data_IF_603475518307
#
_entry.id   IF_603475518307
#
_cell.length_a   1.000
_cell.length_b   1.000
_cell.length_c   1.000
_cell.angle_alpha   90.00
_cell.angle_beta   90.00
_cell.angle_gamma   90.00
#
_symmetry.space_group_name_H-M   'P 1'
#
loop_
_entity.id
_entity.type
_entity.pdbx_description
1 polymer ?
#
# COMPACT_ATOMS: atom_id res chain seq x y z
N UNK A 1 25.42 52.84 16.61
CA UNK A 1 24.04 51.79 16.21
C UNK A 1 23.13 52.46 17.38
N UNK A 2 21.48 52.92 17.53
CA UNK A 2 20.69 53.16 18.83
C UNK A 2 20.18 51.82 19.27
N UNK A 3 19.24 51.23 20.09
CA UNK A 3 18.67 50.51 20.77
C UNK A 3 17.80 50.13 19.31
N UNK A 4 16.72 51.31 18.81
CA UNK A 4 15.53 51.40 17.68
C UNK A 4 16.54 50.41 16.37
N UNK A 5 17.27 51.35 15.81
CA UNK A 5 18.34 50.41 14.67
C UNK A 5 18.91 48.73 15.10
N UNK A 6 18.92 48.94 16.32
CA UNK A 6 19.35 47.53 16.60
C UNK A 6 18.41 46.26 16.66
N UNK A 7 17.12 46.62 17.49
CA UNK A 7 15.51 46.14 16.75
C UNK A 7 15.27 45.96 15.91
N UNK A 8 15.43 46.96 15.16
CA UNK A 8 14.87 46.18 13.78
C UNK A 8 15.37 45.19 13.66
N UNK A 9 17.06 45.63 12.93
CA UNK A 9 17.81 44.43 12.83
C UNK A 9 17.67 42.80 13.03
N UNK A 10 17.41 42.87 14.74
CA UNK A 10 16.98 41.85 15.15
C UNK A 10 15.42 41.25 14.72
N UNK A 11 14.94 41.75 14.58
CA UNK A 11 13.41 41.32 13.57
C UNK A 11 13.62 41.06 12.20
N UNK A 12 14.69 41.73 11.82
CA UNK A 12 14.95 40.93 10.47
C UNK A 12 15.21 39.41 10.43
N UNK A 13 15.90 39.58 11.71
CA UNK A 13 17.02 37.84 11.04
C UNK A 13 16.12 37.25 12.23
N UNK A 14 15.39 37.54 13.32
CA UNK A 14 14.77 36.51 14.32
C UNK A 14 13.64 37.01 15.00
N UNK A 15 12.72 36.85 14.68
CA UNK A 15 11.36 37.29 15.32
C UNK A 15 11.02 36.73 16.80
N UNK A 16 11.56 35.77 16.82
CA UNK A 16 11.44 34.57 18.68
C UNK A 16 12.23 35.26 19.70
N UNK A 17 13.40 36.24 19.62
CA UNK A 17 14.34 36.57 20.23
C UNK A 17 13.30 37.58 21.48
N UNK A 18 13.61 37.39 22.59
CA UNK A 18 12.36 38.46 23.59
C UNK A 18 13.15 39.64 23.33
N UNK A 19 13.01 40.96 23.19
CA UNK A 19 13.53 42.07 23.23
C UNK A 19 12.70 42.97 23.97
N UNK A 20 13.69 43.37 25.27
CA UNK A 20 13.28 44.59 25.76
C UNK A 20 14.21 46.10 26.06
N UNK A 21 13.63 46.92 25.60
CA UNK A 21 14.29 48.01 25.62
C UNK A 21 14.69 49.10 27.12
N UNK A 22 15.26 48.99 28.04
CA UNK A 22 15.46 49.69 28.81
C UNK A 22 16.69 50.94 28.84
N UNK A 23 16.21 52.38 28.85
CA UNK A 23 16.77 53.74 28.46
C UNK A 23 16.86 54.48 29.94
N UNK A 24 17.74 55.47 29.82
CA UNK A 24 17.84 56.27 30.91
C UNK A 24 17.13 57.44 31.04
N UNK A 25 16.79 58.00 29.72
CA UNK A 25 15.94 59.18 29.37
C UNK A 25 14.99 58.65 28.14
N UNK A 26 13.31 58.72 27.77
CA UNK A 26 12.47 58.28 26.89
C UNK A 26 11.67 59.39 27.05
N UNK A 27 11.08 59.71 25.41
CA UNK A 27 10.26 60.14 25.12
C UNK A 27 8.98 59.38 24.35
N UNK A 28 8.38 59.51 24.58
CA UNK A 28 6.94 58.87 24.69
C UNK A 28 6.61 57.92 22.99
N UNK A 29 6.73 58.97 22.28
CA UNK A 29 7.08 58.66 21.00
C UNK A 29 8.58 57.41 20.61
N UNK A 30 9.23 57.66 21.25
CA UNK A 30 10.28 56.44 20.90
C UNK A 30 9.80 54.95 22.06
N UNK A 31 9.02 55.54 22.93
CA UNK A 31 8.42 53.74 23.60
C UNK A 31 7.75 52.81 22.38
N UNK A 32 6.70 54.31 21.74
CA UNK A 32 5.56 53.71 21.14
C UNK A 32 6.20 53.00 19.42
N UNK A 33 7.31 53.59 19.12
CA UNK A 33 8.19 52.95 17.79
C UNK A 33 8.61 51.89 18.50
N UNK A 34 9.82 51.79 19.32
CA UNK A 34 10.16 50.43 19.92
C UNK A 34 8.95 49.03 19.83
N UNK A 35 7.67 49.79 20.45
CA UNK A 35 6.71 48.48 20.85
C UNK A 35 5.93 47.95 19.27
N UNK A 36 6.05 49.07 18.43
CA UNK A 36 5.77 48.59 16.75
C UNK A 36 6.66 48.46 15.72
N UNK A 37 7.55 48.35 16.30
CA UNK A 37 9.05 47.47 15.88
C UNK A 37 8.87 46.09 16.46
N UNK A 38 8.00 46.01 17.38
CA UNK A 38 7.99 44.82 17.69
C UNK A 38 9.26 44.32 19.34
N UNK A 39 9.46 45.26 19.75
CA UNK A 39 9.83 44.91 21.24
C UNK A 39 8.42 44.41 22.08
N UNK A 40 9.28 43.42 22.84
CA UNK A 40 7.97 42.88 24.00
C UNK A 40 8.00 43.90 25.50
N UNK A 41 8.77 44.51 25.58
CA UNK A 41 8.56 45.67 26.37
C UNK A 41 9.74 46.82 26.32
N UNK A 42 9.08 48.16 27.02
CA UNK A 42 10.31 49.42 27.40
C UNK A 42 10.08 49.78 28.65
N UNK A 43 11.32 50.04 29.47
CA UNK A 43 11.06 50.26 30.25
C UNK A 43 12.07 51.97 30.59
N UNK A 44 12.25 52.87 31.67
CA UNK A 44 12.54 54.14 31.93
C UNK A 44 13.68 54.10 33.17
N UNK A 45 14.91 54.14 33.09
CA UNK A 45 16.33 53.98 34.38
C UNK A 45 15.74 55.22 35.06
N UNK A 46 15.27 54.97 36.63
CA UNK A 46 14.50 56.05 37.40
C UNK A 46 13.83 55.43 38.63
N UNK A 47 14.16 56.39 39.43
CA UNK A 47 13.63 55.67 40.83
C UNK A 47 14.26 55.17 41.30
N UNK A 48 13.71 54.34 42.38
CA UNK A 48 14.57 53.36 43.48
C UNK A 48 15.37 52.24 42.47
N UNK A 49 16.73 51.93 42.09
CA UNK A 49 17.11 51.16 41.29
C UNK A 49 16.61 49.83 41.93
N UNK A 50 16.46 49.05 43.27
CA UNK A 50 16.51 47.92 43.62
C UNK A 50 14.78 47.36 43.33
N UNK A 51 14.02 48.69 42.99
CA UNK A 51 12.66 48.35 42.66
C UNK A 51 12.74 47.76 41.00
N UNK A 52 13.66 48.64 40.23
CA UNK A 52 13.67 48.67 38.93
C UNK A 52 14.01 47.33 38.08
N UNK A 53 15.12 47.12 38.92
CA UNK A 53 15.92 46.18 38.72
C UNK A 53 14.74 44.58 38.89
N UNK A 54 13.96 44.55 39.80
CA UNK A 54 13.32 43.40 40.10
C UNK A 54 12.28 43.20 39.18
N UNK A 55 11.94 44.46 38.57
CA UNK A 55 10.59 44.64 37.55
C UNK A 55 11.16 44.34 36.55
N UNK A 56 12.49 44.67 35.76
CA UNK A 56 13.26 44.10 34.92
C UNK A 56 13.25 42.64 35.16
N UNK A 57 14.19 42.48 35.88
CA UNK A 57 14.35 40.71 35.86
C UNK A 57 12.87 39.67 35.53
N UNK A 58 12.10 40.63 36.89
CA UNK A 58 10.38 39.82 36.35
C UNK A 58 9.96 39.79 34.79
N UNK A 59 10.55 41.03 34.22
CA UNK A 59 9.33 41.05 32.57
C UNK A 59 10.66 40.29 31.81
N UNK A 60 12.10 40.15 31.96
CA UNK A 60 12.92 38.78 31.53
C UNK A 60 12.59 37.67 31.52
N UNK A 61 12.61 37.33 32.61
CA UNK A 61 11.80 35.91 32.74
C UNK A 61 10.43 35.91 32.38
N UNK A 62 9.40 36.66 32.07
CA UNK A 62 7.94 36.71 31.78
C UNK A 62 7.83 36.65 30.02
N UNK A 63 9.38 37.14 29.51
CA UNK A 63 8.95 37.54 27.92
C UNK A 63 9.64 35.93 27.91
N UNK A 64 10.77 36.09 28.10
CA UNK A 64 11.82 34.47 27.86
C UNK A 64 10.19 33.36 28.07
N UNK A 65 9.64 33.08 28.69
CA UNK A 65 9.19 32.16 29.26
C UNK A 65 7.41 32.20 28.20
N UNK A 66 6.96 32.83 27.68
CA UNK A 66 6.13 33.41 26.79
C UNK A 66 6.43 33.29 25.40
N UNK A 67 7.76 33.90 25.09
CA UNK A 67 8.04 33.05 23.58
C UNK A 67 8.71 31.83 23.85
N UNK A 68 8.71 30.93 24.95
CA UNK A 68 9.73 29.79 24.40
C UNK A 68 7.77 28.94 24.70
N UNK A 69 7.19 29.21 25.00
CA UNK A 69 5.77 28.83 25.25
C UNK A 69 5.48 29.34 24.12
N UNK A 70 5.40 29.89 22.61
CA UNK A 70 4.96 30.45 21.38
C UNK A 70 5.75 29.84 20.57
N UNK A 71 7.24 29.67 20.57
CA UNK A 71 8.07 28.47 19.76
C UNK A 71 8.16 27.47 19.83
N UNK A 72 7.84 26.58 21.08
CA UNK A 72 6.96 24.98 21.07
C UNK A 72 6.00 24.79 20.53
N UNK A 73 5.18 25.74 20.92
CA UNK A 73 3.51 25.44 20.52
C UNK A 73 3.52 25.77 18.59
N UNK A 74 4.37 26.30 17.83
CA UNK A 74 4.72 26.46 16.79
C UNK A 74 5.35 25.61 16.18
N UNK A 75 6.44 25.35 17.31
CA UNK A 75 7.23 23.99 16.23
C UNK A 75 6.35 22.90 16.57
N UNK A 76 5.32 22.21 17.56
CA UNK A 76 4.41 21.58 17.43
C UNK A 76 3.35 21.14 16.58
N UNK A 77 2.52 22.10 16.11
CA UNK A 77 1.72 22.74 15.53
C UNK A 77 2.47 22.69 14.16
N UNK A 78 3.20 22.88 13.55
CA UNK A 78 4.25 22.76 12.17
C UNK A 78 4.60 21.07 12.05
N UNK A 79 5.15 20.15 12.80
CA UNK A 79 5.08 19.18 13.32
C UNK A 79 3.97 18.38 13.07
N UNK A 80 3.12 18.24 14.08
CA UNK A 80 1.84 17.62 13.64
C UNK A 80 0.83 17.81 12.40
N UNK A 81 0.89 19.26 11.43
CA UNK A 81 0.70 19.69 10.31
C UNK A 81 1.83 18.68 9.11
N UNK A 82 2.70 18.74 9.57
CA UNK A 82 3.57 17.82 8.95
C UNK A 82 3.28 16.13 8.46
N UNK A 83 3.17 15.77 9.74
CA UNK A 83 2.93 14.59 10.03
C UNK A 83 1.57 14.13 9.12
N UNK A 84 0.34 14.71 9.67
CA UNK A 84 -0.99 14.92 9.44
C UNK A 84 -1.29 15.13 7.90
N UNK A 85 -0.61 15.65 7.01
CA UNK A 85 -0.52 16.09 5.50
C UNK A 85 0.13 14.66 4.81
N UNK A 86 1.11 14.19 5.59
CA UNK A 86 1.72 12.92 5.04
C UNK A 86 2.00 11.90 5.11
N UNK A 87 0.83 11.33 6.03
CA UNK A 87 0.27 9.81 6.12
C UNK A 87 -0.44 9.86 5.07
N UNK A 88 -0.62 8.48 4.43
CA UNK A 88 -1.41 7.95 3.16
C UNK A 88 -2.41 7.61 3.35
N UNK A 89 -2.39 6.85 4.49
CA UNK A 89 -4.14 6.59 4.91
C UNK A 89 -4.86 8.15 5.27
N UNK A 90 -6.32 7.88 5.22
CA UNK A 90 -7.17 9.04 4.81
C UNK A 90 -7.66 9.08 6.47
N UNK A 91 -7.30 10.34 6.34
CA UNK A 91 -7.59 11.22 7.89
C UNK A 91 -8.56 12.37 8.22
N UNK A 92 -9.31 11.97 8.77
CA UNK A 92 -10.60 12.65 9.00
C UNK A 92 -10.79 13.24 10.54
N UNK A 93 -11.12 14.17 10.86
CA UNK A 93 -11.08 15.32 12.25
C UNK A 93 -12.87 15.29 11.94
N UNK A 94 -13.77 14.91 12.61
CA UNK A 94 -14.88 15.26 12.82
C UNK A 94 -15.29 15.83 14.35
N UNK A 95 -16.56 16.53 14.60
CA UNK A 95 -16.93 16.74 15.73
C UNK A 95 -18.20 16.02 16.06
N UNK A 96 -19.00 15.94 17.56
CA UNK A 96 -19.72 14.90 18.09
C UNK A 96 -21.01 14.68 16.91
N UNK A 97 -20.97 15.30 15.91
CA UNK A 97 -22.19 15.73 15.13
C UNK A 97 -21.70 14.74 13.96
N UNK A 98 -20.32 14.67 14.05
CA UNK A 98 -19.87 13.69 12.18
C UNK A 98 -19.87 14.99 11.04
N UNK A 99 -19.93 16.46 11.59
CA UNK A 99 -19.12 17.36 10.76
C UNK A 99 -17.68 17.29 10.29
N UNK A 100 -17.60 17.31 9.11
CA UNK A 100 -15.99 17.22 9.11
C UNK A 100 -15.22 19.16 9.44
N UNK A 101 -14.33 18.75 10.42
CA UNK A 101 -13.41 19.66 10.92
C UNK A 101 -12.21 19.89 9.75
N UNK A 102 -11.97 18.78 9.58
CA UNK A 102 -9.88 19.29 8.88
C UNK A 102 -10.25 17.35 8.24
N UNK A 103 -9.49 17.58 7.19
CA UNK A 103 -8.96 16.36 6.34
C UNK A 103 -7.41 16.46 6.00
N UNK A 104 -6.60 15.24 5.98
CA UNK A 104 -5.23 15.23 5.03
C UNK A 104 -5.46 15.11 3.67
N UNK A 105 -3.93 15.28 3.13
CA UNK A 105 -4.07 15.28 1.43
C UNK A 105 -4.76 14.05 0.71
N UNK A 106 -4.25 13.21 1.96
CA UNK A 106 -4.54 11.92 1.18
C UNK A 106 -6.17 11.34 1.07
N UNK A 107 -6.75 11.90 1.49
CA UNK A 107 -8.44 12.25 1.66
C UNK A 107 -8.40 13.12 0.37
N UNK A 108 -7.94 13.99 0.22
CA UNK A 108 -8.31 14.77 -1.31
C UNK A 108 -7.57 14.02 -2.20
N UNK A 109 -6.24 13.24 -2.47
CA UNK A 109 -6.16 12.88 -3.53
C UNK A 109 -6.49 11.17 -3.80
N UNK A 110 -7.26 10.85 -2.84
CA UNK A 110 -7.67 9.65 -3.11
C UNK A 110 -9.06 9.58 -3.41
N UNK A 111 -10.18 10.49 -2.94
CA UNK A 111 -11.45 11.27 -3.32
C UNK A 111 -11.68 11.71 -4.54
N UNK A 112 -10.91 12.45 -4.98
CA UNK A 112 -10.59 13.65 -6.24
C UNK A 112 -11.32 14.39 -5.99
N UNK A 113 -11.73 15.06 -4.68
CA UNK A 113 -12.46 16.20 -4.30
C UNK A 113 -11.49 16.90 -3.38
N UNK A 114 -11.74 18.65 -3.98
CA UNK A 114 -11.31 19.23 -2.41
C UNK A 114 -10.99 19.30 -1.82
N UNK A 115 -10.25 20.08 -0.66
CA UNK A 115 -10.38 20.19 1.00
C UNK A 115 -12.04 20.90 1.12
N UNK A 116 -11.83 22.10 0.46
CA UNK A 116 -13.31 23.20 0.59
C UNK A 116 -14.56 22.26 0.00
N UNK A 117 -14.05 21.39 -0.33
CA UNK A 117 -16.04 20.50 -0.84
C UNK A 117 -16.12 19.50 0.47
N UNK A 118 -14.87 19.42 1.24
CA UNK A 118 -14.98 18.27 2.12
C UNK A 118 -15.54 18.99 3.65
N UNK A 119 -14.51 19.82 3.78
CA UNK A 119 -14.27 20.68 5.07
C UNK A 119 -15.69 21.66 5.24
N UNK A 120 -16.37 21.11 6.75
CA UNK A 120 -17.76 22.12 6.74
C UNK A 120 -18.85 20.56 6.72
N UNK A 121 -19.15 19.98 5.77
CA UNK A 121 -20.18 18.68 5.12
C UNK A 121 -20.48 18.11 6.53
N UNK A 122 -21.42 17.64 6.30
CA UNK A 122 -21.23 16.45 7.09
C UNK A 122 -21.34 14.80 6.71
N UNK A 123 -20.38 14.07 7.49
CA UNK A 123 -20.32 12.35 7.07
C UNK A 123 -21.46 11.63 6.03
N UNK A 124 -22.56 12.45 6.44
CA UNK A 124 -23.77 11.83 5.53
C UNK A 124 -24.11 12.26 4.29
N UNK A 125 -23.43 13.80 4.22
CA UNK A 125 -23.44 14.29 2.78
C UNK A 125 -22.19 14.33 1.79
N UNK A 126 -21.12 13.80 2.56
CA UNK A 126 -20.04 13.13 1.31
C UNK A 126 -20.29 12.84 0.07
N UNK A 127 -19.77 13.13 -1.24
CA UNK A 127 -20.77 12.55 -1.96
C UNK A 127 -19.57 11.08 -2.29
N UNK A 128 -19.15 10.97 -1.74
CA UNK A 128 -18.07 9.72 -1.95
C UNK A 128 -18.33 8.54 -1.52
N UNK A 129 -19.18 8.79 -0.34
CA UNK A 129 -19.59 7.88 0.60
C UNK A 129 -21.15 7.30 0.23
N UNK A 130 -21.57 6.02 0.34
CA UNK A 130 -22.75 5.94 0.34
C UNK A 130 -23.72 6.17 1.42
N UNK A 131 -24.95 6.08 1.32
CA UNK A 131 -25.97 6.61 2.32
C UNK A 131 -25.55 5.26 3.85
N UNK A 132 -25.68 4.03 3.54
CA UNK A 132 -24.98 2.97 4.04
C UNK A 132 -23.45 3.04 5.31
N UNK A 133 -22.78 3.50 4.22
CA UNK A 133 -21.34 3.68 4.42
C UNK A 133 -22.02 4.59 5.45
N UNK A 134 -22.25 6.03 5.22
CA UNK A 134 -21.86 7.24 5.94
C UNK A 134 -22.92 6.74 7.49
N UNK A 135 -23.93 6.09 7.65
CA UNK A 135 -24.57 5.46 8.71
C UNK A 135 -23.96 4.67 9.63
N UNK A 136 -22.95 3.30 9.03
CA UNK A 136 -22.70 2.88 9.43
C UNK A 136 -20.98 3.60 10.75
N UNK A 137 -20.40 4.71 9.74
CA UNK A 137 -19.77 5.57 10.19
C UNK A 137 -20.38 6.49 11.86
N UNK A 138 -21.29 6.67 11.01
CA UNK A 138 -21.76 7.85 12.47
C UNK A 138 -22.35 6.79 13.73
N UNK A 139 -22.84 5.47 13.70
CA UNK A 139 -23.69 4.48 14.34
C UNK A 139 -21.94 4.31 15.80
N UNK A 140 -21.13 4.09 14.49
CA UNK A 140 -19.33 3.90 15.37
C UNK A 140 -19.17 4.86 16.03
N UNK A 141 -19.35 6.11 15.63
CA UNK A 141 -19.09 7.45 16.03
C UNK A 141 -20.12 7.20 18.03
N UNK A 142 -21.39 7.81 17.56
CA UNK A 142 -22.14 7.28 18.74
C UNK A 142 -21.76 6.26 19.72
N UNK A 143 -21.68 4.87 19.41
CA UNK A 143 -21.13 4.56 20.08
C UNK A 143 -19.85 4.19 20.79
N UNK A 144 -18.62 5.24 20.65
CA UNK A 144 -17.34 5.33 21.02
C UNK A 144 -17.73 6.81 21.91
N UNK A 145 -18.56 7.83 21.39
CA UNK A 145 -18.92 8.01 22.42
C UNK A 145 -19.67 8.08 23.50
N UNK A 146 -20.44 6.89 23.37
CA UNK A 146 -20.80 6.25 24.63
C UNK A 146 -19.90 4.94 25.68
N UNK A 147 -19.10 5.79 25.33
CA UNK A 147 -17.83 4.69 25.75
C UNK A 147 -17.67 3.24 25.23
N UNK A 148 -18.27 2.97 24.25
CA UNK A 148 -17.94 1.54 23.54
C UNK A 148 -16.60 1.52 22.88
N UNK A 149 -15.34 0.51 23.37
CA UNK A 149 -14.48 0.23 22.05
C UNK A 149 -15.03 -0.58 21.17
N UNK A 150 -14.38 -0.07 20.21
CA UNK A 150 -14.99 -0.63 18.97
C UNK A 150 -13.63 -1.48 17.84
N UNK A 151 -13.99 -2.48 17.47
CA UNK A 151 -12.85 -2.92 16.41
C UNK A 151 -12.76 -2.38 15.37
N UNK A 152 -12.11 -2.60 14.38
CA UNK A 152 -12.16 -1.81 12.91
C UNK A 152 -12.96 -2.37 11.88
N UNK A 153 -13.67 -1.94 11.52
CA UNK A 153 -14.38 -2.28 10.24
C UNK A 153 -14.51 -1.50 8.69
N UNK A 154 -15.25 -1.99 7.50
CA UNK A 154 -14.89 -1.74 6.48
C UNK A 154 -16.39 -1.27 5.86
N UNK A 155 -16.13 -0.15 5.28
CA UNK A 155 -16.74 0.58 4.52
C UNK A 155 -16.67 0.67 2.58
N UNK A 156 -17.63 0.53 1.82
CA UNK A 156 -17.17 0.80 0.69
C UNK A 156 -17.47 2.15 0.09
N UNK A 157 -16.56 2.83 -0.94
CA UNK A 157 -16.74 4.06 -0.87
C UNK A 157 -16.65 4.57 -2.80
N UNK A 158 -16.93 5.24 -3.39
CA UNK A 158 -16.51 5.71 -4.82
C UNK A 158 -16.24 6.88 -4.85
N UNK A 159 -15.36 6.84 -5.43
CA UNK A 159 -14.33 8.12 -5.33
C UNK A 159 -15.06 8.97 -6.84
N UNK A 160 -14.50 10.36 -6.95
CA UNK A 160 -15.35 11.09 -8.12
C UNK A 160 -15.10 10.57 -9.69
N UNK A 161 -14.16 9.70 -9.66
CA UNK A 161 -13.75 8.78 -10.71
C UNK A 161 -14.73 7.82 -11.12
N UNK A 162 -15.62 7.24 -10.55
CA UNK A 162 -16.05 6.15 -9.90
C UNK A 162 -15.33 5.17 -9.46
N UNK A 163 -14.08 5.24 -9.32
CA UNK A 163 -13.48 3.78 -8.74
C UNK A 163 -13.91 3.58 -7.27
N UNK A 164 -13.82 1.80 -7.18
CA UNK A 164 -14.24 1.53 -5.67
C UNK A 164 -13.18 1.45 -5.06
N UNK A 165 -13.43 1.85 -3.94
CA UNK A 165 -12.27 1.74 -2.75
C UNK A 165 -13.12 0.92 -1.41
N UNK A 166 -12.61 0.41 -0.93
CA UNK A 166 -12.96 -1.02 0.26
C UNK A 166 -11.82 -0.18 1.42
N UNK A 167 -12.33 0.58 2.09
CA UNK A 167 -11.50 1.34 3.38
C UNK A 167 -11.84 0.35 4.61
N UNK A 168 -10.69 0.02 5.24
CA UNK A 168 -10.79 -0.40 7.04
C UNK A 168 -10.57 0.96 7.34
N UNK A 169 -11.87 1.32 8.48
CA UNK A 169 -11.89 2.62 9.27
C UNK A 169 -12.00 2.12 10.70
N UNK A 170 -10.80 2.58 11.63
CA UNK A 170 -10.62 3.41 12.91
C UNK A 170 -10.85 4.64 13.41
N UNK A 171 -11.80 4.76 14.29
CA UNK A 171 -11.83 6.29 14.55
C UNK A 171 -11.23 6.20 16.62
N UNK A 172 -10.73 7.06 17.15
CA UNK A 172 -10.21 7.54 18.25
C UNK A 172 -10.96 8.90 18.73
N UNK A 173 -11.49 8.56 19.87
CA UNK A 173 -11.96 10.25 20.69
C UNK A 173 -10.91 11.20 20.37
N UNK A 174 -11.85 12.89 20.61
CA UNK A 174 -10.80 13.61 20.77
C UNK A 174 -11.26 14.17 22.43
N UNK A 175 -10.82 14.49 23.41
CA UNK A 175 -11.14 15.43 24.26
C UNK A 175 -10.33 16.07 24.79
N UNK A 176 -11.02 17.34 25.09
CA UNK A 176 -10.50 18.38 25.82
C UNK A 176 -10.83 18.65 26.87
N UNK A 177 -10.19 18.53 28.18
CA UNK A 177 -10.50 19.10 29.81
C UNK A 177 -11.49 17.81 29.91
N UNK A 178 -11.15 16.89 29.76
CA UNK A 178 -12.42 15.50 30.07
C UNK A 178 -13.56 15.71 29.22
N UNK A 179 -14.05 16.52 28.52
CA UNK A 179 -15.20 16.25 27.88
C UNK A 179 -14.66 16.25 26.54
N UNK A 180 -15.18 14.82 25.61
CA UNK A 180 -15.02 15.08 24.14
C UNK A 180 -15.82 16.13 23.43
N UNK A 181 -14.58 16.38 22.31
CA UNK A 181 -15.19 17.08 21.63
C UNK A 181 -15.03 16.85 20.13
N UNK A 182 -14.78 15.97 20.22
CA UNK A 182 -15.10 15.10 18.42
C UNK A 182 -14.45 13.67 18.42
N UNK A 183 -13.86 13.14 16.87
CA UNK A 183 -13.19 12.42 16.72
C UNK A 183 -11.98 12.03 15.46
N UNK A 184 -10.90 11.52 16.02
CA UNK A 184 -10.01 11.52 14.76
C UNK A 184 -10.41 10.24 13.79
N UNK A 185 -10.81 10.03 12.50
CA UNK A 185 -11.21 9.02 12.12
C UNK A 185 -9.57 8.55 10.85
N UNK A 186 -9.20 7.09 11.02
CA UNK A 186 -7.94 6.68 10.43
C UNK A 186 -9.00 5.27 9.00
N UNK A 187 -8.93 6.02 8.06
CA UNK A 187 -9.38 4.82 7.03
C UNK A 187 -8.12 4.58 5.64
N UNK A 188 -7.93 3.39 6.10
CA UNK A 188 -6.70 2.61 5.51
C UNK A 188 -7.53 1.92 4.11
N UNK A 189 -7.16 2.25 3.12
CA UNK A 189 -7.61 1.63 1.69
C UNK A 189 -6.38 0.05 1.39
N UNK A 190 -7.64 -0.70 1.76
CA UNK A 190 -7.27 -2.37 1.84
C UNK A 190 -8.19 -2.83 0.10
N UNK A 191 -8.28 -1.71 -0.97
CA UNK A 191 -8.91 -2.79 -1.64
C UNK A 191 -8.18 -3.63 -2.76
N UNK A 192 -6.79 -2.83 -2.93
CA UNK A 192 -5.83 -3.93 -3.56
C UNK A 192 -5.98 -5.54 -2.61
N UNK A 193 -5.39 -5.47 -1.37
CA UNK A 193 -5.68 -6.93 -0.33
C UNK A 193 -6.87 -7.24 -0.36
N UNK A 194 -8.21 -6.90 -0.46
CA UNK A 194 -9.86 -7.31 -0.51
C UNK A 194 -9.65 -8.25 -1.84
N UNK A 195 -9.29 -7.32 -2.84
CA UNK A 195 -9.35 -8.14 -4.37
C UNK A 195 -8.79 -9.33 -4.65
N UNK A 196 -7.13 -9.12 -3.99
CA UNK A 196 -6.18 -10.44 -3.78
C UNK A 196 -6.94 -11.68 -3.24
N UNK A 197 -7.54 -11.39 -1.60
CA UNK A 197 -8.08 -12.25 -0.70
C UNK A 197 -9.08 -12.94 -1.47
N UNK A 198 -10.13 -11.99 -2.37
CA UNK A 198 -11.63 -13.08 -3.18
C UNK A 198 -10.92 -13.44 -4.21
N UNK A 199 -9.87 -13.27 -5.39
CA UNK A 199 -9.55 -13.72 -6.21
C UNK A 199 -8.46 -15.34 -6.07
N UNK A 200 -7.77 -15.13 -4.74
CA UNK A 200 -7.57 -16.47 -3.54
C UNK A 200 -8.49 -17.17 -3.49
N UNK A 201 -9.52 -16.76 -3.07
CA UNK A 201 -10.47 -17.80 -2.48
C UNK A 201 -11.87 -18.53 -3.77
N UNK A 202 -11.89 -17.40 -4.65
CA UNK A 202 -12.60 -17.91 -5.63
C UNK A 202 -11.72 -19.50 -6.45
N UNK A 203 -10.86 -18.65 -6.23
CA UNK A 203 -9.66 -19.89 -6.87
C UNK A 203 -9.29 -21.09 -6.73
N UNK A 204 -9.32 -21.03 -5.05
CA UNK A 204 -9.04 -22.20 -4.33
C UNK A 204 -10.71 -23.15 -4.10
N UNK A 205 -11.67 -22.71 -4.06
CA UNK A 205 -13.04 -23.32 -4.46
C UNK A 205 -12.91 -23.61 -5.32
N UNK A 206 -12.42 -23.15 -6.52
CA UNK A 206 -12.72 -23.87 -8.23
C UNK A 206 -12.03 -24.90 -7.96
N UNK A 207 -10.71 -24.81 -7.70
CA UNK A 207 -9.78 -26.29 -7.49
C UNK A 207 -10.17 -27.16 -6.69
N UNK A 208 -10.76 -26.68 -5.61
CA UNK A 208 -11.49 -28.08 -4.68
C UNK A 208 -12.50 -28.61 -5.37
N UNK A 209 -13.46 -27.73 -6.26
CA UNK A 209 -14.72 -28.94 -7.30
C UNK A 209 -14.13 -29.23 -8.79
N UNK A 210 -12.86 -29.05 -9.10
CA UNK A 210 -12.41 -29.77 -10.39
C UNK A 210 -11.41 -31.11 -9.77
N UNK A 211 -11.47 -31.55 -8.58
CA UNK A 211 -10.21 -32.46 -8.28
C UNK A 211 -11.46 -33.55 -8.66
N UNK A 212 -10.42 -34.66 -9.62
CA UNK A 212 -10.74 -35.48 -10.00
C UNK A 212 -11.29 -35.48 -11.60
N UNK A 213 -11.64 -34.54 -11.84
CA UNK A 213 -12.48 -34.13 -13.10
C UNK A 213 -11.19 -34.14 -14.75
N UNK A 214 -11.19 -33.68 -16.09
CA UNK A 214 -10.46 -33.62 -17.08
C UNK A 214 -9.93 -32.18 -17.62
N UNK A 215 -10.76 -31.52 -16.26
CA UNK A 215 -10.38 -30.07 -16.64
C UNK A 215 -9.83 -29.30 -15.57
N UNK A 216 -9.22 -29.86 -14.08
CA UNK A 216 -8.40 -29.82 -13.59
C UNK A 216 -6.97 -28.92 -13.63
N UNK A 217 -6.54 -29.34 -14.66
CA UNK A 217 -5.23 -28.74 -15.15
C UNK A 217 -5.34 -27.70 -15.89
N UNK A 218 -6.70 -27.20 -16.55
CA UNK A 218 -7.46 -26.10 -16.85
C UNK A 218 -7.47 -25.08 -15.89
N UNK A 219 -8.28 -25.55 -15.39
CA UNK A 219 -8.53 -24.47 -14.14
C UNK A 219 -7.46 -24.00 -13.36
N UNK A 220 -6.39 -25.25 -13.01
CA UNK A 220 -5.07 -24.30 -12.08
C UNK A 220 -4.18 -23.83 -13.10
N UNK A 221 -4.92 -23.38 -14.24
CA UNK A 221 -3.65 -22.28 -14.95
C UNK A 221 -4.20 -21.03 -15.39
N UNK A 222 -5.69 -21.08 -15.39
CA UNK A 222 -6.86 -20.26 -16.05
C UNK A 222 -7.02 -19.24 -14.11
N UNK A 223 -7.06 -20.11 -13.32
CA UNK A 223 -6.95 -18.91 -11.69
C UNK A 223 -5.06 -18.47 -11.76
N UNK A 224 -4.30 -19.65 -11.45
CA UNK A 224 -3.23 -19.11 -12.02
C UNK A 224 -2.79 -17.47 -12.51
N UNK A 225 -3.35 -17.62 -13.56
CA UNK A 225 -3.20 -16.14 -14.61
C UNK A 225 -4.41 -15.25 -13.82
N UNK A 226 -5.10 -15.21 -13.30
CA UNK A 226 -5.66 -14.36 -13.03
C UNK A 226 -5.11 -13.74 -11.67
N UNK A 227 -4.68 -14.75 -10.60
CA UNK A 227 -3.58 -13.77 -9.74
C UNK A 227 -2.27 -13.43 -10.13
N UNK A 228 -1.91 -14.16 -10.99
CA UNK A 228 -0.77 -13.40 -11.13
C UNK A 228 -0.11 -12.11 -12.59
N UNK A 229 -1.70 -11.97 -12.74
CA UNK A 229 -1.65 -10.82 -14.14
C UNK A 229 -0.72 -11.27 -15.25
N UNK A 230 -0.11 -12.71 -15.16
CA UNK A 230 0.94 -13.29 -16.18
C UNK A 230 -0.18 -13.24 -17.61
N UNK A 231 0.72 -12.85 -18.71
CA UNK A 231 -0.21 -13.29 -19.85
C UNK A 231 -0.86 -14.55 -20.94
N UNK A 232 0.11 -15.48 -19.82
CA UNK A 232 -0.08 -16.57 -20.11
C UNK A 232 0.49 -17.57 -18.87
N UNK A 233 0.22 -18.90 -18.85
CA UNK A 233 0.49 -19.76 -17.80
C UNK A 233 0.39 -20.95 -18.32
N UNK A 234 1.50 -21.60 -18.23
CA UNK A 234 1.30 -22.76 -18.53
C UNK A 234 1.66 -24.19 -16.99
N UNK A 235 0.84 -24.88 -17.25
CA UNK A 235 1.38 -26.14 -16.55
C UNK A 235 1.72 -27.47 -16.57
N UNK A 236 3.09 -27.98 -16.53
CA UNK A 236 3.83 -29.16 -17.09
C UNK A 236 3.86 -30.17 -15.66
N UNK A 237 3.47 -31.18 -16.02
CA UNK A 237 3.99 -32.53 -15.07
C UNK A 237 5.00 -33.26 -15.12
N UNK A 238 6.05 -33.37 -14.03
CA UNK A 238 6.79 -33.75 -13.80
C UNK A 238 6.60 -35.97 -14.00
N UNK A 239 7.47 -36.16 -14.65
CA UNK A 239 7.33 -37.95 -14.45
C UNK A 239 8.64 -38.32 -13.91
N UNK A 240 9.26 -38.69 -12.63
CA UNK A 240 10.42 -38.92 -11.67
C UNK A 240 11.08 -39.79 -12.09
N UNK A 241 10.51 -40.71 -12.53
CA UNK A 241 11.36 -42.35 -12.54
C UNK A 241 11.54 -42.27 -14.48
N UNK A 242 10.93 -41.66 -15.32
CA UNK A 242 11.05 -41.15 -16.37
C UNK A 242 11.69 -40.58 -17.04
N UNK A 243 12.42 -39.49 -16.06
CA UNK A 243 12.93 -37.79 -16.37
C UNK A 243 12.17 -36.96 -17.46
N UNK A 244 11.15 -37.56 -17.03
CA UNK A 244 10.16 -36.64 -18.22
C UNK A 244 9.21 -35.67 -17.50
N UNK A 245 8.99 -34.28 -18.74
CA UNK A 245 8.19 -33.56 -18.57
C UNK A 245 6.96 -33.51 -19.77
N UNK A 246 5.75 -33.52 -19.36
CA UNK A 246 4.41 -33.27 -20.20
C UNK A 246 3.92 -31.82 -20.04
N UNK A 247 3.45 -31.22 -20.90
CA UNK A 247 2.61 -29.92 -20.78
C UNK A 247 0.96 -30.56 -20.69
N UNK A 248 0.80 -30.05 -19.79
CA UNK A 248 -1.07 -30.79 -19.27
C UNK A 248 -1.79 -29.12 -19.81
N UNK A 249 -1.66 -28.24 -19.44
CA UNK A 249 -2.49 -27.05 -19.52
C UNK A 249 -1.62 -25.62 -20.01
N UNK A 250 -2.60 -25.06 -20.81
CA UNK A 250 -1.98 -23.47 -21.46
C UNK A 250 -3.27 -22.39 -21.15
N UNK A 251 -2.75 -21.65 -20.10
CA UNK A 251 -4.46 -20.32 -19.72
C UNK A 251 -3.85 -19.06 -20.64
N UNK A 252 -5.21 -18.29 -21.28
CA UNK A 252 -4.72 -17.45 -22.29
C UNK A 252 -4.56 -17.53 -23.70
N UNK A 253 -3.83 -18.23 -24.13
CA UNK A 253 -3.63 -18.75 -25.13
C UNK A 253 -4.67 -19.73 -26.38
N UNK A 254 -5.82 -18.67 -27.14
CA UNK A 254 -6.68 -19.28 -28.27
C UNK A 254 -5.75 -19.95 -29.30
N UNK A 255 -6.90 -20.62 -29.62
CA UNK A 255 -6.87 -21.66 -30.68
C UNK A 255 -5.67 -21.21 -31.80
N UNK A 256 -5.57 -20.22 -32.37
CA UNK A 256 -4.84 -20.17 -33.67
C UNK A 256 -3.11 -19.52 -33.08
N UNK A 257 -3.23 -19.30 -31.68
CA UNK A 257 -1.49 -18.58 -30.96
C UNK A 257 -1.28 -19.84 -30.86
N UNK A 258 -1.98 -21.03 -30.21
CA UNK A 258 -1.40 -22.50 -30.05
C UNK A 258 -1.36 -23.03 -31.58
N UNK A 259 -1.40 -22.98 -32.31
CA UNK A 259 -1.78 -23.58 -33.56
C UNK A 259 -0.30 -23.24 -34.20
N UNK A 260 0.33 -22.01 -33.99
CA UNK A 260 1.55 -21.26 -34.28
C UNK A 260 2.47 -21.47 -33.76
N UNK A 261 2.40 -21.71 -32.39
CA UNK A 261 3.65 -22.62 -31.81
C UNK A 261 3.67 -23.32 -31.85
N UNK A 262 2.63 -24.60 -32.02
CA UNK A 262 2.82 -25.70 -32.60
C UNK A 262 3.48 -26.14 -33.77
N UNK A 263 3.31 -25.21 -34.89
CA UNK A 263 3.73 -25.49 -35.97
C UNK A 263 5.01 -24.91 -35.84
N UNK A 264 5.94 -23.81 -35.27
CA UNK A 264 7.01 -23.52 -34.98
C UNK A 264 7.75 -24.46 -34.42
N UNK A 265 7.40 -25.48 -33.19
CA UNK A 265 7.95 -26.59 -32.59
C UNK A 265 7.83 -27.34 -33.31
N UNK A 266 7.43 -27.67 -34.43
CA UNK A 266 7.23 -28.83 -35.43
C UNK A 266 6.41 -30.20 -34.78
N UNK A 267 5.36 -29.51 -33.62
CA UNK A 267 4.75 -30.75 -33.41
C UNK A 267 3.38 -30.41 -33.29
N UNK A 268 2.53 -31.92 -33.97
CA UNK A 268 0.67 -31.38 -34.27
C UNK A 268 0.33 -31.59 -32.56
N UNK A 269 0.54 -32.04 -31.75
CA UNK A 269 -0.14 -31.33 -30.79
C UNK A 269 1.03 -31.35 -29.40
N UNK A 270 1.00 -29.93 -29.03
CA UNK A 270 1.70 -29.49 -27.97
C UNK A 270 1.91 -30.59 -26.74
N UNK A 271 -0.27 -30.84 -26.51
CA UNK A 271 -0.41 -31.64 -24.99
C UNK A 271 0.28 -32.81 -24.77
N UNK A 272 0.69 -33.11 -25.84
CA UNK A 272 1.53 -35.21 -25.99
C UNK A 272 2.60 -34.98 -26.27
N UNK A 273 3.00 -33.71 -26.53
CA UNK A 273 4.72 -34.12 -26.26
C UNK A 273 5.30 -33.97 -24.65
N UNK A 274 6.32 -34.96 -25.01
CA UNK A 274 6.63 -35.37 -23.42
C UNK A 274 8.74 -35.15 -24.01
N UNK A 275 9.41 -34.21 -22.88
CA UNK A 275 10.13 -34.17 -23.07
C UNK A 275 11.33 -34.97 -21.93
N UNK A 276 12.45 -35.33 -22.33
CA UNK A 276 12.89 -35.72 -21.79
C UNK A 276 14.24 -34.43 -20.82
N UNK A 277 13.82 -34.39 -19.61
CA UNK A 277 14.29 -33.45 -18.51
C UNK A 277 15.58 -33.77 -17.73
N UNK A 278 15.19 -34.92 -17.26
CA UNK A 278 16.25 -35.64 -15.87
C UNK A 278 17.23 -35.33 -15.80
N UNK A 279 17.94 -35.50 -16.66
CA UNK A 279 19.83 -34.93 -17.37
C UNK A 279 20.25 -34.07 -17.24
N UNK A 280 18.91 -32.43 -17.82
CA UNK A 280 19.47 -31.45 -18.01
C UNK A 280 19.79 -30.57 -16.70
N UNK A 281 21.11 -30.00 -17.11
CA UNK A 281 21.23 -29.33 -15.43
C UNK A 281 20.66 -27.77 -15.67
N UNK A 282 19.81 -27.80 -16.34
CA UNK A 282 18.41 -26.74 -16.07
C UNK A 282 17.51 -27.42 -15.56
N UNK A 283 17.01 -28.64 -15.73
CA UNK A 283 15.90 -29.56 -14.35
C UNK A 283 16.62 -29.41 -13.45
N UNK A 284 17.68 -30.01 -12.75
CA UNK A 284 18.23 -29.64 -12.08
C UNK A 284 18.41 -28.87 -11.22
N UNK A 285 18.06 -27.29 -11.39
CA UNK A 285 17.82 -26.02 -10.86
C UNK A 285 16.28 -26.09 -10.02
N UNK A 286 15.44 -27.21 -10.96
CA UNK A 286 14.37 -26.93 -10.01
C UNK A 286 14.15 -28.32 -9.38
N UNK A 287 14.97 -29.53 -9.13
CA UNK A 287 14.69 -30.82 -8.45
C UNK A 287 15.53 -30.39 -7.31
N UNK A 288 16.90 -30.28 -7.59
CA UNK A 288 17.87 -29.78 -5.91
C UNK A 288 17.33 -29.11 -5.05
N UNK A 289 16.44 -27.71 -5.26
CA UNK A 289 16.00 -26.64 -4.49
C UNK A 289 14.72 -27.40 -3.94
N UNK A 290 14.76 -28.04 -2.49
CA UNK A 290 13.47 -28.60 -1.40
C UNK A 290 12.70 -27.38 -1.74
N UNK A 291 13.45 -26.11 -1.58
CA UNK A 291 12.81 -24.77 -1.24
C UNK A 291 12.04 -24.36 -2.08
N UNK A 292 11.18 -24.18 -2.81
CA UNK A 292 9.65 -23.65 -3.08
C UNK A 292 9.98 -22.41 -3.60
N UNK A 293 11.05 -21.76 -4.29
CA UNK A 293 11.11 -20.76 -5.02
C UNK A 293 11.21 -20.30 -6.21
N UNK A 294 10.73 -19.13 -6.34
CA UNK A 294 10.31 -18.85 -7.56
C UNK A 294 11.36 -18.60 -8.47
N UNK A 295 11.37 -18.93 -9.96
CA UNK A 295 12.67 -19.04 -10.43
C UNK A 295 12.40 -18.04 -11.56
N UNK A 296 13.06 -17.05 -11.53
CA UNK A 296 13.17 -15.73 -13.26
C UNK A 296 13.67 -16.53 -13.88
N UNK A 297 13.48 -17.02 -15.21
CA UNK A 297 14.16 -17.44 -16.04
C UNK A 297 14.91 -16.31 -17.25
N UNK A 298 16.08 -16.86 -17.99
CA UNK A 298 16.47 -15.67 -18.86
C UNK A 298 15.61 -16.11 -20.15
N UNK A 299 15.22 -17.13 -20.81
CA UNK A 299 14.58 -17.24 -21.79
C UNK A 299 13.71 -18.80 -21.84
N UNK A 300 13.20 -17.97 -23.23
CA UNK A 300 12.43 -19.82 -23.25
C UNK A 300 13.16 -20.67 -23.49
N UNK A 301 14.31 -20.81 -23.46
CA UNK A 301 15.19 -21.84 -24.17
C UNK A 301 15.59 -22.51 -22.45
N UNK A 302 15.83 -21.85 -21.36
CA UNK A 302 15.68 -21.98 -20.30
C UNK A 302 14.51 -22.51 -20.07
N UNK A 303 13.47 -22.42 -20.55
CA UNK A 303 11.80 -22.50 -19.96
C UNK A 303 11.88 -24.12 -20.29
N UNK A 304 12.39 -24.23 -21.57
CA UNK A 304 12.25 -25.41 -21.95
C UNK A 304 13.01 -26.99 -21.71
N UNK A 305 13.94 -26.56 -20.64
CA UNK A 305 15.29 -27.14 -19.99
C UNK A 305 15.82 -27.56 -21.51
N UNK A 306 16.24 -26.58 -21.97
CA UNK A 306 17.42 -26.77 -23.60
C UNK A 306 16.53 -27.69 -24.37
N UNK A 307 15.53 -28.12 -25.00
CA UNK A 307 14.95 -29.52 -25.26
C UNK A 307 14.68 -29.05 -26.83
N UNK A 308 14.87 -27.39 -27.03
CA UNK A 308 15.02 -27.10 -28.70
C UNK A 308 15.95 -26.14 -28.73
N UNK A 309 15.88 -25.80 -30.05
CA UNK A 309 17.28 -24.63 -30.28
C UNK A 309 16.68 -23.41 -29.85
N UNK A 310 17.75 -23.00 -29.62
CA UNK A 310 17.47 -21.38 -29.38
C UNK A 310 16.89 -20.20 -30.56
N UNK A 311 17.01 -20.68 -31.70
CA UNK A 311 16.20 -20.15 -32.89
C UNK A 311 14.67 -20.35 -33.04
N UNK A 312 14.41 -21.33 -32.56
CA UNK A 312 12.90 -21.69 -32.37
C UNK A 312 12.39 -21.59 -30.94
N UNK A 313 13.29 -21.51 -29.72
CA UNK A 313 12.71 -20.49 -28.65
C UNK A 313 12.30 -19.19 -28.90
N UNK A 314 13.56 -18.40 -29.76
CA UNK A 314 13.37 -16.85 -29.98
C UNK A 314 11.93 -16.45 -30.35
N UNK A 315 11.67 -17.43 -31.75
CA UNK A 315 10.52 -17.52 -32.52
C UNK A 315 9.32 -17.55 -31.75
N UNK A 316 9.49 -18.35 -30.95
CA UNK A 316 8.31 -18.96 -30.27
C UNK A 316 8.13 -17.42 -28.94
N UNK A 317 8.80 -16.90 -27.94
CA UNK A 317 8.90 -15.52 -27.29
C UNK A 317 8.34 -14.55 -28.72
N UNK A 318 8.62 -14.34 -29.59
CA UNK A 318 7.99 -13.08 -30.67
C UNK A 318 6.83 -13.56 -30.75
N UNK A 319 6.51 -14.88 -31.04
CA UNK A 319 4.97 -15.12 -31.23
C UNK A 319 4.09 -15.16 -30.36
N UNK A 320 4.53 -15.18 -29.20
CA UNK A 320 3.63 -14.88 -27.43
C UNK A 320 3.96 -13.53 -27.35
N UNK A 321 4.81 -12.86 -27.33
CA UNK A 321 4.92 -11.22 -27.08
C UNK A 321 5.30 -11.37 -25.93
N UNK A 322 6.37 -12.19 -25.18
CA UNK A 322 6.77 -12.64 -23.71
C UNK A 322 7.85 -11.84 -23.79
N UNK A 323 8.57 -11.48 -22.28
CA UNK A 323 9.69 -10.50 -21.80
C UNK A 323 9.90 -11.42 -21.17
N UNK A 324 9.26 -11.68 -19.69
CA UNK A 324 9.96 -12.35 -19.00
C UNK A 324 9.05 -13.62 -18.30
N UNK A 325 9.58 -14.72 -17.68
CA UNK A 325 9.33 -15.87 -17.48
C UNK A 325 9.85 -16.61 -16.13
N UNK A 326 9.06 -16.76 -15.33
CA UNK A 326 8.71 -17.06 -14.02
C UNK A 326 8.62 -18.99 -13.67
N UNK A 327 9.21 -19.42 -13.43
CA UNK A 327 9.12 -21.08 -12.90
C UNK A 327 8.70 -21.17 -11.42
N UNK A 328 7.78 -21.64 -11.27
CA UNK A 328 7.43 -21.75 -9.50
C UNK A 328 7.05 -23.47 -9.61
N UNK A 329 8.15 -24.23 -8.72
CA UNK A 329 7.72 -25.64 -8.32
C UNK A 329 6.68 -25.92 -7.95
N UNK A 330 6.30 -26.95 -8.56
CA UNK A 330 5.13 -27.50 -7.58
C UNK A 330 5.28 -28.37 -6.81
N UNK A 331 5.83 -28.85 -5.36
CA UNK A 331 6.37 -29.59 -5.00
C UNK A 331 5.50 -30.47 -3.97
N UNK A 332 4.65 -31.78 -4.11
CA UNK A 332 4.21 -32.31 -3.19
C UNK A 332 4.61 -33.67 -2.59
N UNK A 333 5.31 -33.86 -1.17
CA UNK A 333 5.60 -34.45 -0.25
C UNK A 333 7.45 -34.96 -0.78
N UNK A 334 7.75 -33.44 -0.57
CA UNK A 334 9.13 -32.92 -0.73
C UNK A 334 9.52 -33.37 -2.26
N UNK A 335 8.36 -33.57 -3.26
CA UNK A 335 8.92 -34.09 -4.58
C UNK A 335 8.37 -33.24 -5.44
N UNK A 336 9.08 -33.23 -6.52
CA UNK A 336 8.45 -32.32 -8.15
C UNK A 336 7.72 -32.67 -8.79
N UNK A 337 6.24 -32.57 -8.49
CA UNK A 337 5.42 -33.20 -9.20
C UNK A 337 4.83 -32.42 -10.46
N UNK A 338 5.18 -31.16 -10.49
CA UNK A 338 5.32 -30.43 -12.13
C UNK A 338 5.84 -28.62 -11.51
N UNK A 339 5.58 -27.71 -12.82
CA UNK A 339 5.84 -26.74 -12.69
C UNK A 339 4.51 -25.73 -13.18
N UNK A 340 4.62 -24.64 -12.41
CA UNK A 340 4.03 -23.20 -13.43
C UNK A 340 4.75 -22.75 -13.56
N UNK A 341 4.67 -22.87 -15.14
CA UNK A 341 5.28 -21.25 -16.31
C UNK A 341 4.16 -20.07 -16.25
N UNK A 342 4.78 -18.76 -15.51
CA UNK A 342 4.05 -17.71 -15.85
C UNK A 342 5.24 -16.62 -16.37
N UNK A 343 4.24 -16.38 -17.66
CA UNK A 343 5.03 -15.26 -18.96
C UNK A 343 4.17 -14.51 -18.92
N UNK A 344 4.79 -13.30 -19.02
CA UNK A 344 4.86 -12.17 -18.58
C UNK A 344 5.02 -11.06 -19.81
N UNK A 345 4.14 -10.24 -20.18
CA UNK A 345 4.58 -9.48 -21.61
C UNK A 345 5.23 -8.03 -21.28
N UNK A 346 6.04 -7.89 -20.00
CA UNK A 346 6.66 -6.82 -19.00
C UNK A 346 7.69 -7.22 -17.94
N UNK A 347 9.06 -6.68 -17.96
CA UNK A 347 9.32 -7.18 -17.17
C UNK A 347 9.38 -6.20 -15.60
N UNK A 348 9.37 -6.72 -14.58
CA UNK A 348 8.78 -5.99 -13.20
C UNK A 348 10.03 -6.14 -12.39
N UNK A 349 10.62 -4.84 -11.90
CA UNK A 349 11.83 -5.03 -10.90
C UNK A 349 11.68 -5.44 -9.29
N UNK A 350 10.32 -5.39 -9.44
CA UNK A 350 10.16 -6.34 -7.66
C UNK A 350 8.77 -7.04 -7.94
N UNK A 351 8.55 -8.17 -8.11
CA UNK A 351 7.39 -8.61 -8.47
C UNK A 351 6.75 -9.88 -6.97
N UNK A 352 5.90 -9.33 -6.30
CA UNK A 352 5.44 -10.05 -5.07
C UNK A 352 4.86 -11.63 -5.40
N UNK A 353 5.70 -12.71 -4.97
CA UNK A 353 5.56 -13.89 -5.37
C UNK A 353 4.78 -14.82 -4.42
N UNK A 354 4.27 -14.29 -3.10
CA UNK A 354 3.48 -15.03 -1.87
C UNK A 354 2.31 -15.27 -2.69
N UNK A 355 1.34 -14.57 -2.85
CA UNK A 355 0.22 -15.09 -3.41
C UNK A 355 0.10 -16.35 -4.56
N UNK A 356 1.32 -16.52 -5.24
CA UNK A 356 1.58 -17.49 -6.31
C UNK A 356 2.29 -18.47 -6.29
N UNK A 357 2.88 -18.52 -4.17
CA UNK A 357 3.28 -19.21 -3.61
C UNK A 357 2.25 -20.58 -2.96
N UNK A 358 1.57 -19.48 -2.73
CA UNK A 358 0.20 -20.13 -1.59
C UNK A 358 -0.36 -20.55 -3.03
N UNK A 359 -0.90 -19.70 -4.10
CA UNK A 359 -1.53 -20.93 -5.03
C UNK A 359 -0.97 -22.43 -5.27
N UNK A 360 0.45 -22.18 -5.67
CA UNK A 360 0.92 -23.38 -6.62
C UNK A 360 0.83 -24.19 -4.81
N UNK A 361 0.72 -24.39 -3.70
CA UNK A 361 0.47 -25.53 -2.61
C UNK A 361 -0.83 -25.99 -3.15
N UNK A 362 -1.84 -25.36 -2.91
CA UNK A 362 -2.98 -25.99 -3.28
C UNK A 362 -3.45 -26.98 -4.78
N UNK A 363 -2.13 -26.18 -5.89
CA UNK A 363 -2.83 -26.79 -7.19
C UNK A 363 -1.53 -28.21 -6.85
N UNK A 364 -0.77 -28.05 -6.24
CA UNK A 364 0.18 -28.91 -5.88
C UNK A 364 -0.40 -30.51 -5.51
N UNK A 365 -1.38 -29.95 -4.42
CA UNK A 365 -2.46 -30.74 -3.69
C UNK A 365 -3.67 -31.11 -4.57
N UNK A 366 -4.01 -30.69 -5.19
CA UNK A 366 -5.39 -30.77 -6.50
C UNK A 366 -4.86 -32.23 -7.33
N UNK A 367 -3.07 -31.58 -7.64
CA UNK A 367 -2.63 -32.63 -8.89
C UNK A 367 -2.86 -33.76 -8.30
N UNK A 368 -2.08 -34.39 -6.74
CA UNK A 368 -1.57 -34.90 -6.55
C UNK A 368 -2.90 -35.94 -6.43
N UNK A 369 -3.95 -35.20 -5.18
CA UNK A 369 -5.06 -36.24 -4.88
C UNK A 369 -6.02 -36.49 -6.54
N UNK A 370 -6.16 -35.88 -7.17
CA UNK A 370 -7.33 -36.02 -8.70
C UNK A 370 -5.31 -37.47 -8.93
N UNK A 371 -4.55 -37.58 -9.14
CA UNK A 371 -3.84 -38.52 -9.22
C UNK A 371 -4.05 -40.04 -8.40
N UNK A 372 -4.42 -39.68 -6.76
CA UNK A 372 -4.71 -41.09 -5.94
C UNK A 372 -6.46 -41.54 -6.69
N UNK A 373 -7.45 -40.40 -7.08
CA UNK A 373 -8.56 -40.66 -7.72
C UNK A 373 -8.53 -41.78 -8.49
N UNK A 374 -7.54 -41.18 -10.20
CA UNK A 374 -7.36 -41.95 -11.09
C UNK A 374 -6.83 -43.32 -11.14
N UNK A 375 -5.96 -43.94 -9.86
CA UNK A 375 -5.59 -45.22 -9.46
C UNK A 375 -6.09 -45.78 -8.48
N UNK A 376 -7.86 -45.40 -8.00
CA UNK A 376 -8.98 -45.98 -7.32
C UNK A 376 -9.81 -46.79 -8.51
N UNK A 377 -9.99 -45.71 -9.47
CA UNK A 377 -10.42 -46.36 -10.83
C UNK A 377 -10.12 -47.03 -11.56
N UNK A 378 -8.27 -47.56 -11.69
CA UNK A 378 -8.06 -48.79 -12.43
C UNK A 378 -8.24 -50.05 -11.28
#
# INVERSE_FOLDING_TARGET
MNGIKFLKNVRERDDDIPFIIFTGKGREEVAMEALNLGADRYFQKGGNPKSRFTILANAVVNEVKRRRAEARWRKSEKKFRKLFMAIPDLIFILDKKGAIKDVNDAVCRKSGFDKEEIVGTSIRELPFLTSKSSEIVLKNLERRVAGKELPSYTIEVMTKDKDPLILEVNGELLEQEGEVIGEIVVARDITKQRKMEKIILDATSALISSIGSDELYQVIVDDARKISSAKFVTLSTFNADKGTAKLRAVSGAKTPLMKRVSDALGVKNLFKLELSVGKTPRFKKFSVKKERKPVVLKDFYEFTFGSFNRSVCSSIEKIMGVKEIVAIPLLSNEKLVGILGYLFSSEEKKRNFDSLLIFADFASQAIEKSRMFGQLEE
#
